data_IF_845007464766
#
_entry.id   IF_845007464766
#
_cell.length_a   1.000
_cell.length_b   1.000
_cell.length_c   1.000
_cell.angle_alpha   90.00
_cell.angle_beta   90.00
_cell.angle_gamma   90.00
#
_symmetry.space_group_name_H-M   'P 1'
#
loop_
_entity.id
_entity.type
_entity.pdbx_description
1 polymer ?
#
# COMPACT_ATOMS: atom_id res chain seq x y z
N UNK A 1 -6.59 -12.09 -8.69
CA UNK A 1 -5.62 -11.96 -7.29
C UNK A 1 -6.34 -10.77 -6.25
N UNK A 2 -6.33 -11.72 -4.97
CA UNK A 2 -7.00 -10.86 -3.80
C UNK A 2 -5.77 -9.60 -4.10
N UNK A 3 -6.44 -8.51 -3.36
CA UNK A 3 -5.21 -7.38 -2.86
C UNK A 3 -5.52 -7.22 -1.77
N UNK A 4 -5.68 -5.80 -0.98
CA UNK A 4 -5.57 -4.66 -0.05
C UNK A 4 -5.07 -3.99 -0.02
N UNK A 5 -5.71 -2.56 -0.48
CA UNK A 5 -4.50 -1.46 -1.06
C UNK A 5 -4.73 -0.28 0.49
N UNK A 6 -3.87 0.06 0.80
CA UNK A 6 -3.85 0.83 2.07
C UNK A 6 -3.42 2.33 1.66
N UNK A 7 -3.78 3.54 2.38
CA UNK A 7 -3.17 4.63 2.24
C UNK A 7 -3.18 5.52 3.09
N UNK A 8 -2.33 6.26 3.37
CA UNK A 8 -1.83 6.71 4.66
C UNK A 8 -3.06 8.18 4.28
N UNK A 9 -4.37 8.09 5.87
CA UNK A 9 -5.01 8.82 5.89
C UNK A 9 -4.24 10.63 6.75
N UNK A 10 -5.02 11.30 5.83
CA UNK A 10 -4.36 13.01 6.39
C UNK A 10 -3.77 12.88 8.13
N UNK A 11 -5.61 12.77 8.19
CA UNK A 11 -5.25 13.35 9.82
C UNK A 11 -4.41 12.47 10.65
N UNK A 12 -3.80 11.54 10.20
CA UNK A 12 -3.09 9.98 10.68
C UNK A 12 -1.59 10.13 10.59
N UNK A 13 -1.77 11.06 9.42
CA UNK A 13 0.27 11.22 8.64
C UNK A 13 1.17 11.74 9.82
N UNK A 14 1.57 10.91 11.19
CA UNK A 14 2.60 11.42 11.84
C UNK A 14 3.71 11.99 11.81
N UNK A 15 4.27 11.40 10.25
CA UNK A 15 5.74 11.82 10.21
C UNK A 15 5.71 13.34 8.64
N UNK A 16 4.45 12.89 8.13
CA UNK A 16 4.37 13.82 6.85
C UNK A 16 5.17 13.21 5.62
N UNK A 17 4.56 11.65 5.64
CA UNK A 17 5.16 10.54 4.56
C UNK A 17 3.92 10.62 3.46
N UNK A 18 2.54 11.27 3.75
CA UNK A 18 1.90 10.94 2.31
C UNK A 18 2.43 11.50 1.25
N UNK A 19 2.37 10.62 0.13
CA UNK A 19 3.04 10.99 -1.22
C UNK A 19 4.62 11.46 -0.82
N UNK A 20 5.32 10.45 -0.12
CA UNK A 20 6.37 10.95 0.00
C UNK A 20 6.93 9.28 -0.70
N UNK A 21 8.47 9.75 -0.90
CA UNK A 21 9.23 8.13 -1.88
C UNK A 21 9.56 7.23 -0.62
N UNK A 22 10.12 6.16 -1.32
CA UNK A 22 10.87 5.12 0.20
C UNK A 22 11.79 5.50 0.93
N UNK A 23 12.93 6.37 0.40
CA UNK A 23 13.88 6.95 1.26
C UNK A 23 13.51 7.51 1.87
N UNK A 24 12.69 8.55 2.11
CA UNK A 24 12.15 9.29 2.41
C UNK A 24 11.37 8.96 3.67
N UNK A 25 11.00 8.03 3.81
CA UNK A 25 9.64 7.52 4.68
C UNK A 25 10.84 6.75 5.31
N UNK A 26 12.00 5.87 5.07
CA UNK A 26 12.07 4.93 5.36
C UNK A 26 13.26 5.89 6.92
N UNK A 27 13.67 7.51 6.73
CA UNK A 27 14.55 8.35 7.07
C UNK A 27 13.95 8.80 7.88
N UNK A 28 12.79 8.96 7.83
CA UNK A 28 11.48 9.91 8.53
C UNK A 28 10.34 8.64 9.36
N UNK A 29 10.83 7.60 9.76
CA UNK A 29 9.94 6.77 10.79
C UNK A 29 9.82 5.74 10.48
N UNK A 30 9.57 5.50 9.08
CA UNK A 30 9.60 4.07 8.40
C UNK A 30 8.24 3.91 8.03
N UNK A 31 7.47 2.93 7.55
CA UNK A 31 5.95 2.59 7.07
C UNK A 31 5.56 2.46 8.70
N UNK A 32 4.59 3.15 9.05
CA UNK A 32 3.95 2.82 10.27
C UNK A 32 2.42 2.94 9.74
N UNK A 33 2.09 1.80 10.52
CA UNK A 33 1.19 1.28 9.89
C UNK A 33 -0.36 1.96 10.63
N UNK A 34 -0.26 2.74 11.60
CA UNK A 34 -0.91 3.44 12.57
C UNK A 34 -1.69 4.81 11.60
N UNK A 35 -0.81 5.15 10.18
CA UNK A 35 -0.81 6.21 9.54
C UNK A 35 -1.83 5.71 8.35
N UNK A 36 -2.56 4.48 7.86
CA UNK A 36 -2.88 4.23 7.29
C UNK A 36 -4.15 3.74 7.26
N UNK A 37 -5.09 3.97 6.24
CA UNK A 37 -6.31 3.10 5.99
C UNK A 37 -6.59 2.34 4.86
N UNK A 38 -7.54 1.19 5.29
CA UNK A 38 -7.40 -0.14 4.70
C UNK A 38 -8.71 0.48 3.52
N UNK A 39 -7.95 1.26 2.48
CA UNK A 39 -9.50 1.63 1.28
C UNK A 39 -9.72 0.38 0.24
N UNK A 40 -9.48 -0.57 0.03
CA UNK A 40 -9.83 -1.55 -0.57
C UNK A 40 -9.23 -3.48 0.04
N UNK A 41 -10.42 -4.10 -0.67
CA UNK A 41 -9.87 -5.10 0.20
C UNK A 41 -10.74 -6.04 -0.90
N UNK A 42 -10.61 -6.79 -2.18
CA UNK A 42 -11.11 -7.74 -2.94
C UNK A 42 -10.73 -8.33 -3.37
N UNK A 43 -11.02 -8.85 -5.11
CA UNK A 43 -10.58 -9.41 -6.02
C UNK A 43 -10.68 -8.30 -7.16
N UNK A 44 -8.88 -9.06 -7.76
CA UNK A 44 -9.15 -7.55 -9.17
C UNK A 44 -8.51 -8.62 -10.18
N UNK A 45 -8.94 -8.05 -11.24
CA UNK A 45 -8.08 -8.68 -12.93
C UNK A 45 -6.70 -7.98 -12.69
N UNK A 46 -5.83 -8.81 -12.03
CA UNK A 46 -4.37 -8.30 -12.33
C UNK A 46 -3.55 -9.47 -12.04
N UNK A 47 -2.46 -9.56 -12.23
CA UNK A 47 -1.37 -9.99 -12.57
C UNK A 47 -0.09 -10.07 -11.96
N UNK A 48 -0.01 -8.33 -12.09
CA UNK A 48 1.22 -8.22 -11.50
C UNK A 48 0.80 -6.69 -10.87
N UNK A 49 1.93 -6.01 -10.49
CA UNK A 49 1.97 -4.86 -9.29
C UNK A 49 1.42 -4.12 -10.53
N UNK A 50 1.85 -3.87 -11.54
CA UNK A 50 2.06 -2.31 -12.35
C UNK A 50 0.28 -2.37 -13.10
N UNK A 51 -0.09 -3.78 -13.03
CA UNK A 51 -1.68 -4.00 -13.29
C UNK A 51 -2.17 -3.58 -12.32
N UNK A 52 -1.93 -3.50 -11.07
CA UNK A 52 -2.72 -3.35 -9.62
C UNK A 52 -2.50 -1.47 -9.78
N UNK A 53 -1.29 -1.19 -10.38
CA UNK A 53 -1.54 0.52 -10.24
C UNK A 53 -2.59 0.84 -11.69
N UNK A 54 -2.27 0.51 -12.63
CA UNK A 54 -3.21 1.26 -13.45
C UNK A 54 -4.79 0.67 -13.21
N UNK A 55 -4.95 -0.25 -12.48
CA UNK A 55 -6.46 -0.70 -12.46
C UNK A 55 -7.02 0.19 -11.02
N UNK A 56 -6.12 1.31 -10.27
CA UNK A 56 -6.54 1.77 -8.98
C UNK A 56 -6.14 3.46 -9.41
N UNK A 57 -5.61 3.28 -10.58
CA UNK A 57 -5.60 4.93 -11.15
C UNK A 57 -6.68 4.73 -12.64
N UNK A 58 -6.87 3.88 -13.10
CA UNK A 58 -7.83 4.16 -14.40
C UNK A 58 -8.65 3.64 -14.55
N UNK A 59 -9.66 2.60 -13.46
CA UNK A 59 -10.65 1.59 -13.84
C UNK A 59 -10.75 0.87 -12.07
N UNK A 60 -10.94 1.96 -11.51
CA UNK A 60 -11.25 1.86 -9.97
C UNK A 60 -12.27 0.95 -10.07
N UNK A 61 -12.41 -0.30 -9.02
CA UNK A 61 -13.24 -1.28 -8.64
C UNK A 61 -13.70 -0.69 -8.38
N UNK A 62 -14.94 -1.24 -8.32
CA UNK A 62 -16.34 -1.39 -7.43
C UNK A 62 -16.14 -1.61 -6.09
N UNK A 63 -16.84 -0.36 -5.26
CA UNK A 63 -15.92 -0.37 -3.87
C UNK A 63 -15.13 0.36 -3.36
N UNK A 64 -14.58 0.89 -4.02
CA UNK A 64 -13.23 1.20 -3.69
C UNK A 64 -13.17 2.75 -3.34
N UNK A 65 -12.81 2.84 -1.99
CA UNK A 65 -13.36 3.84 -1.11
C UNK A 65 -11.67 5.19 -1.28
N UNK A 66 -10.80 5.11 -1.89
CA UNK A 66 -9.73 5.98 -1.76
C UNK A 66 -9.51 6.45 -2.99
N UNK A 67 -8.32 7.23 -2.56
CA UNK A 67 -8.00 8.56 -4.01
C UNK A 67 -7.03 7.64 -5.00
N UNK A 68 -6.45 7.92 -5.97
CA UNK A 68 -5.93 7.09 -6.98
C UNK A 68 -4.42 6.50 -6.39
N UNK A 69 -4.10 5.40 -6.29
CA UNK A 69 -2.75 4.86 -6.45
C UNK A 69 -1.98 5.97 -6.47
N UNK A 70 -0.67 5.88 -5.47
CA UNK A 70 0.04 6.83 -5.42
C UNK A 70 1.53 6.55 -4.63
N UNK A 71 2.67 6.89 -4.74
CA UNK A 71 3.51 7.28 -4.04
C UNK A 71 3.26 7.27 -2.08
N UNK A 72 4.16 6.17 -1.84
CA UNK A 72 3.46 5.69 -0.24
C UNK A 72 2.48 5.33 -0.05
N UNK A 73 1.88 4.47 -0.65
CA UNK A 73 0.50 3.44 -1.06
C UNK A 73 1.61 2.52 -0.31
N UNK A 74 0.30 1.24 0.07
CA UNK A 74 0.79 -0.17 0.61
C UNK A 74 0.18 -0.91 0.27
N UNK A 75 0.14 -1.91 -0.82
CA UNK A 75 -0.54 -2.97 -1.13
C UNK A 75 0.34 -4.37 -0.92
N UNK A 76 -1.00 -4.62 -0.72
CA UNK A 76 -0.85 -6.75 -0.24
C UNK A 76 -1.32 -7.20 -1.36
N UNK A 77 -0.41 -7.92 -2.28
CA UNK A 77 -1.30 -9.02 -3.55
C UNK A 77 -0.91 -10.29 -3.24
N UNK A 78 -1.96 -11.01 -2.94
CA UNK A 78 -1.81 -12.34 -3.15
C UNK A 78 -1.05 -13.32 -3.70
N UNK A 79 -0.28 -14.14 -3.27
CA UNK A 79 0.68 -14.84 -3.92
C UNK A 79 2.29 -13.75 -4.49
N UNK A 80 2.19 -12.56 -4.05
CA UNK A 80 3.25 -11.45 -4.46
C UNK A 80 3.91 -11.02 -2.93
N UNK A 81 3.19 -10.25 -2.18
CA UNK A 81 3.36 -9.66 -0.48
C UNK A 81 2.78 -8.33 -0.54
N UNK A 82 4.06 -7.90 0.07
CA UNK A 82 3.85 -6.53 0.83
C UNK A 82 4.45 -5.58 0.16
N UNK A 83 4.14 -4.44 -0.73
CA UNK A 83 4.69 -3.52 -2.02
C UNK A 83 4.52 -2.71 -1.19
N UNK A 84 5.45 -1.50 -0.56
CA UNK A 84 5.43 -0.03 -1.02
C UNK A 84 5.31 1.00 -2.39
N UNK A 85 4.49 1.07 -2.67
CA UNK A 85 4.40 2.55 -4.03
C UNK A 85 5.31 3.69 -3.71
N UNK A 86 6.77 3.23 -4.51
CA UNK A 86 7.54 4.22 -5.03
C UNK A 86 7.31 5.34 -5.48
N UNK A 87 8.31 6.34 -5.91
CA UNK A 87 8.47 7.08 -6.72
C UNK A 87 8.41 5.99 -8.78
N UNK A 88 9.05 5.57 -8.22
CA UNK A 88 9.23 4.46 -9.62
C UNK A 88 9.62 2.97 -9.09
N UNK A 89 8.15 2.15 -9.93
CA UNK A 89 7.73 1.07 -9.42
C UNK A 89 7.92 0.87 -7.68
N UNK A 90 7.83 -0.38 -7.41
CA UNK A 90 7.02 -1.04 -5.98
C UNK A 90 9.11 -1.41 -5.06
N UNK A 91 8.93 -1.08 -3.96
CA UNK A 91 9.83 -1.71 -2.79
C UNK A 91 9.04 -2.65 -1.90
N UNK A 92 9.32 -3.91 -1.88
CA UNK A 92 8.93 -5.05 -1.37
C UNK A 92 9.36 -4.66 0.24
N UNK A 93 8.06 -5.02 1.17
CA UNK A 93 8.20 -5.04 2.85
C UNK A 93 8.04 -6.33 3.52
N UNK A 94 9.43 -7.04 3.83
CA UNK A 94 9.44 -7.88 4.34
C UNK A 94 9.24 -8.66 5.72
N UNK A 95 8.23 -8.18 6.23
CA UNK A 95 8.04 -8.25 7.88
C UNK A 95 6.68 -8.56 7.84
N UNK A 96 5.92 -9.40 6.95
CA UNK A 96 5.20 -10.06 7.58
C UNK A 96 4.83 -12.05 7.53
N UNK A 97 5.36 -12.48 8.24
CA UNK A 97 5.52 -13.47 8.03
C UNK A 97 3.81 -14.31 9.07
N UNK A 98 3.56 -15.38 8.38
CA UNK A 98 2.44 -16.16 8.64
C UNK A 98 1.22 -15.35 9.51
N UNK A 99 1.50 -13.52 9.50
CA UNK A 99 -0.02 -12.84 10.11
C UNK A 99 -1.40 -12.68 8.96
N UNK A 100 -1.80 -13.03 9.72
CA UNK A 100 -3.53 -13.10 8.85
C UNK A 100 -3.78 -11.46 8.16
N UNK A 101 -2.96 -10.14 8.84
CA UNK A 101 -2.87 -9.20 7.82
C UNK A 101 -1.71 -9.04 8.23
N UNK A 102 -0.94 -9.02 6.81
CA UNK A 102 0.78 -8.65 6.52
C UNK A 102 1.24 -7.48 6.97
N UNK A 103 0.12 -6.41 6.84
CA UNK A 103 0.41 -5.61 7.53
C UNK A 103 0.70 -5.00 8.62
N UNK A 104 0.27 -5.83 9.99
CA UNK A 104 0.75 -5.78 11.22
C UNK A 104 1.60 -5.62 11.49
N UNK A 105 2.77 -6.13 10.43
CA UNK A 105 3.80 -6.84 11.29
C UNK A 105 4.71 -5.02 10.90
N UNK A 106 4.38 -3.89 10.16
CA UNK A 106 5.47 -3.40 9.68
C UNK A 106 5.75 -2.36 10.96
N UNK A 107 4.62 -2.17 12.15
CA UNK A 107 4.97 -1.27 13.01
C UNK A 107 5.79 -2.60 14.29
N UNK A 108 6.30 -3.63 14.18
CA UNK A 108 7.35 -4.43 14.78
C UNK A 108 8.91 -4.28 14.80
#
# INVERSE_FOLDING_TARGET
>A
MKVKLFQIAPEKDSNNNMFMNYEWTMSHGGVCTGDYELVFDGEIGAERLEDIFYIFNKRHPEGYRGRSMSTSDVVWAEGLGTFFCDSFGFKQLKKFKGDKCPWRNFDK
#
